data_IF_143425266117
#
_entry.id   IF_143425266117
#
_cell.length_a   1.000
_cell.length_b   1.000
_cell.length_c   1.000
_cell.angle_alpha   90.00
_cell.angle_beta   90.00
_cell.angle_gamma   90.00
#
_symmetry.space_group_name_H-M   'P 1'
#
loop_
_entity.id
_entity.type
_entity.pdbx_description
1 polymer ?
#
# COMPACT_ATOMS: atom_id res chain seq x y z
N UNK A 1 -14.09 -34.92 -34.31
CA UNK A 1 -14.19 -34.01 -32.48
C UNK A 1 -13.19 -34.23 -31.86
N UNK A 2 -12.14 -33.12 -31.53
CA UNK A 2 -11.05 -32.95 -31.07
C UNK A 2 -11.77 -32.37 -29.67
N UNK A 3 -11.68 -32.89 -28.39
CA UNK A 3 -11.60 -32.50 -26.87
C UNK A 3 -10.63 -31.64 -26.78
N UNK A 4 -10.49 -30.54 -26.10
CA UNK A 4 -9.52 -29.84 -25.72
C UNK A 4 -9.55 -29.62 -24.07
N UNK A 5 -8.73 -30.54 -23.18
CA UNK A 5 -8.22 -30.77 -21.62
C UNK A 5 -8.02 -29.55 -21.31
N UNK A 6 -8.76 -28.74 -21.17
CA UNK A 6 -8.23 -27.35 -20.03
C UNK A 6 -8.02 -27.57 -18.52
N UNK A 7 -6.30 -27.84 -19.01
CA UNK A 7 -5.70 -27.94 -17.77
C UNK A 7 -5.70 -26.31 -16.33
N UNK A 8 -6.48 -26.62 -15.65
CA UNK A 8 -6.49 -25.31 -14.47
C UNK A 8 -5.31 -25.79 -13.39
N UNK A 9 -4.78 -25.13 -13.43
CA UNK A 9 -3.61 -24.73 -12.39
C UNK A 9 -3.93 -24.60 -10.92
N UNK A 10 -4.45 -26.09 -10.39
CA UNK A 10 -4.77 -25.92 -8.55
C UNK A 10 -3.11 -25.05 -8.53
N UNK A 11 -2.66 -24.26 -7.44
CA UNK A 11 -1.85 -23.95 -6.90
C UNK A 11 -2.16 -24.26 -5.49
N UNK A 12 -1.45 -25.58 -5.67
CA UNK A 12 -1.83 -26.32 -4.11
C UNK A 12 -1.02 -25.58 -2.90
N UNK A 13 -1.36 -24.97 -1.79
CA UNK A 13 -0.92 -24.28 -1.40
C UNK A 13 -0.78 -25.16 0.47
N UNK A 14 0.11 -25.87 0.46
CA UNK A 14 0.94 -26.53 1.56
C UNK A 14 2.29 -27.20 1.30
N UNK A 15 3.14 -26.40 2.14
CA UNK A 15 4.61 -27.42 2.86
C UNK A 15 5.53 -26.01 2.81
N UNK A 16 5.50 -25.20 3.97
CA UNK A 16 6.60 -24.99 4.37
C UNK A 16 6.57 -24.91 6.27
N UNK A 17 7.15 -26.39 6.33
CA UNK A 17 7.83 -26.74 7.28
C UNK A 17 8.46 -27.87 6.91
N UNK A 18 10.52 -27.75 6.95
CA UNK A 18 10.92 -27.85 7.46
C UNK A 18 12.35 -27.18 7.17
N UNK A 19 13.57 -26.74 8.14
CA UNK A 19 14.33 -26.58 8.55
C UNK A 19 15.57 -25.98 7.34
N UNK A 20 15.58 -24.97 7.35
CA UNK A 20 17.28 -24.65 7.28
C UNK A 20 17.22 -23.71 8.29
N UNK A 21 17.90 -24.37 9.64
CA UNK A 21 18.46 -23.81 10.71
C UNK A 21 19.46 -22.88 10.62
N UNK A 22 19.54 -21.38 10.82
CA UNK A 22 20.84 -20.75 10.77
C UNK A 22 20.98 -19.55 10.17
N UNK A 23 20.06 -18.46 10.67
CA UNK A 23 20.37 -16.73 10.57
C UNK A 23 19.24 -16.52 11.19
N UNK A 24 18.93 -17.11 13.28
CA UNK A 24 18.45 -15.66 13.54
C UNK A 24 19.47 -14.91 14.27
N UNK A 25 19.33 -13.94 13.43
CA UNK A 25 20.41 -13.12 13.69
C UNK A 25 20.29 -11.71 13.75
N UNK A 26 19.75 -11.20 14.51
CA UNK A 26 19.10 -10.13 15.05
C UNK A 26 18.84 -8.73 14.39
N UNK A 27 17.58 -8.29 14.23
CA UNK A 27 17.14 -7.45 13.72
C UNK A 27 15.32 -7.15 14.41
N UNK A 28 15.64 -5.80 15.11
CA UNK A 28 15.55 -4.37 14.34
C UNK A 28 14.73 -3.27 15.06
N UNK A 29 15.63 -3.18 16.55
CA UNK A 29 14.99 -2.23 17.39
C UNK A 29 14.80 -0.71 16.87
N UNK A 30 15.59 0.00 15.83
CA UNK A 30 15.73 1.37 15.88
C UNK A 30 15.44 2.26 14.45
N UNK A 31 13.87 1.86 13.91
CA UNK A 31 13.45 2.67 12.86
C UNK A 31 12.89 4.22 13.15
N UNK A 32 12.99 4.69 12.75
CA UNK A 32 12.39 5.97 13.24
C UNK A 32 10.55 6.26 14.00
N UNK A 33 10.90 6.07 15.09
CA UNK A 33 9.47 6.24 15.81
C UNK A 33 8.34 6.80 15.05
N UNK A 34 9.04 8.30 14.53
CA UNK A 34 8.07 8.65 13.91
C UNK A 34 6.70 8.58 13.04
N UNK A 35 7.57 7.21 12.13
CA UNK A 35 6.95 6.08 11.28
C UNK A 35 6.07 5.16 11.65
N UNK A 36 5.67 4.94 13.07
CA UNK A 36 5.04 3.72 13.88
C UNK A 36 3.71 4.55 14.25
N UNK A 37 3.48 5.54 14.42
CA UNK A 37 1.94 6.05 15.20
C UNK A 37 1.34 6.42 13.99
N UNK A 38 1.30 5.18 12.78
CA UNK A 38 0.09 5.69 12.07
C UNK A 38 -1.26 4.84 12.09
N UNK A 39 -1.90 5.58 11.47
CA UNK A 39 -3.50 4.64 11.46
C UNK A 39 -3.60 4.03 10.06
N UNK A 40 -3.17 3.02 9.68
CA UNK A 40 -3.40 2.20 8.86
C UNK A 40 -4.84 1.58 9.06
N UNK A 41 -5.32 0.90 7.68
CA UNK A 41 -6.64 0.51 7.67
C UNK A 41 -6.54 -0.78 9.10
N UNK A 42 -8.01 -0.61 9.93
CA UNK A 42 -7.75 -1.70 10.99
C UNK A 42 -7.51 -3.30 10.84
N UNK A 43 -6.94 -4.11 11.68
CA UNK A 43 -6.51 -4.66 11.38
C UNK A 43 -8.05 -6.23 11.05
N UNK A 44 -9.04 -5.57 11.48
CA UNK A 44 -10.44 -6.03 11.85
C UNK A 44 -11.06 -5.74 10.74
N UNK A 45 -10.89 -4.73 9.87
CA UNK A 45 -11.64 -4.41 9.10
C UNK A 45 -10.82 -4.95 8.12
N UNK A 46 -9.45 -5.31 7.85
CA UNK A 46 -8.70 -6.26 6.43
C UNK A 46 -9.69 -7.32 6.81
N UNK A 47 -9.63 -8.30 8.02
CA UNK A 47 -9.93 -9.57 8.20
C UNK A 47 -11.46 -9.85 7.47
N UNK A 48 -12.57 -9.07 8.29
CA UNK A 48 -13.87 -9.07 7.83
C UNK A 48 -14.02 -8.81 6.06
N UNK A 49 -13.14 -8.52 5.44
CA UNK A 49 -13.13 -8.23 3.84
C UNK A 49 -12.74 -10.04 3.24
N UNK A 50 -12.06 -10.82 3.87
CA UNK A 50 -12.28 -12.39 3.72
C UNK A 50 -13.39 -12.70 2.93
N UNK A 51 -14.42 -12.05 3.58
CA UNK A 51 -15.79 -13.29 3.87
C UNK A 51 -16.34 -12.94 2.34
N UNK A 52 -16.31 -11.47 1.45
CA UNK A 52 -16.97 -11.24 0.79
C UNK A 52 -16.94 -12.49 -0.66
N UNK A 53 -18.41 -11.95 -1.46
CA UNK A 53 -18.60 -13.01 -2.47
C UNK A 53 -19.00 -12.25 -3.67
N UNK A 54 -18.62 -13.22 -4.63
CA UNK A 54 -18.60 -12.18 -5.90
C UNK A 54 -19.25 -13.39 -6.95
N UNK A 55 -20.12 -12.65 -7.80
CA UNK A 55 -20.23 -13.43 -9.12
C UNK A 55 -19.31 -13.65 -10.08
N UNK A 56 -18.26 -13.52 -10.08
CA UNK A 56 -17.42 -13.38 -10.82
C UNK A 56 -16.05 -13.62 -10.11
N UNK A 57 -15.61 -15.24 -10.00
CA UNK A 57 -14.83 -15.57 -9.20
C UNK A 57 -13.10 -15.20 -9.41
N UNK A 58 -13.07 -14.69 -10.35
CA UNK A 58 -11.62 -13.48 -10.52
C UNK A 58 -11.38 -12.47 -10.02
N UNK A 59 -12.92 -12.23 -9.65
CA UNK A 59 -12.75 -10.72 -8.85
C UNK A 59 -12.45 -11.18 -7.34
N UNK A 60 -13.26 -12.29 -6.93
CA UNK A 60 -13.63 -12.39 -5.69
C UNK A 60 -12.35 -13.27 -4.87
N UNK A 61 -10.89 -14.06 -6.38
CA UNK A 61 -10.30 -14.39 -5.76
C UNK A 61 -8.58 -13.63 -5.29
N UNK A 62 -8.89 -12.39 -6.97
CA UNK A 62 -7.75 -11.11 -6.54
C UNK A 62 -8.16 -10.50 -5.27
N UNK A 63 -9.33 -10.45 -5.11
CA UNK A 63 -9.75 -9.12 -3.50
C UNK A 63 -9.53 -10.18 -2.67
N UNK A 64 -9.83 -11.55 -2.21
CA UNK A 64 -9.21 -12.34 -0.90
C UNK A 64 -7.69 -12.25 -0.95
N UNK A 65 -6.90 -12.13 -1.92
CA UNK A 65 -5.85 -11.87 -2.28
C UNK A 65 -4.99 -10.79 -2.01
N UNK A 66 -5.94 -9.80 -2.15
CA UNK A 66 -5.61 -8.03 -1.73
C UNK A 66 -6.18 -8.23 -0.37
N UNK A 67 -6.90 -8.52 0.63
CA UNK A 67 -6.36 -8.91 1.79
C UNK A 67 -5.64 -8.96 2.50
N UNK A 68 -5.47 -10.65 1.90
CA UNK A 68 -4.51 -11.12 2.69
C UNK A 68 -2.82 -10.19 2.36
N UNK A 69 -2.39 -9.86 1.38
CA UNK A 69 -1.68 -9.34 0.91
C UNK A 69 -1.20 -8.39 2.32
N UNK A 70 -2.42 -7.19 2.61
CA UNK A 70 -2.89 -6.29 3.34
C UNK A 70 -2.31 -6.88 5.01
N UNK A 71 -3.25 -7.45 4.73
CA UNK A 71 -2.74 -8.19 6.45
C UNK A 71 -1.59 -8.85 6.73
N UNK A 72 -0.98 -9.51 6.27
CA UNK A 72 0.29 -9.64 6.11
C UNK A 72 1.79 -8.25 6.34
N UNK A 73 1.05 -7.65 5.17
CA UNK A 73 1.65 -6.12 5.38
C UNK A 73 1.89 -5.56 6.70
N UNK A 74 0.76 -5.10 6.79
CA UNK A 74 0.09 -4.75 8.45
C UNK A 74 0.49 -5.89 9.69
N UNK A 75 0.96 -6.36 9.41
CA UNK A 75 1.79 -7.46 10.72
C UNK A 75 3.10 -7.05 10.38
N UNK A 76 4.04 -6.94 9.35
CA UNK A 76 4.94 -6.45 8.97
C UNK A 76 5.49 -5.01 9.34
N UNK A 77 4.68 -3.99 9.32
CA UNK A 77 4.21 -2.97 9.68
C UNK A 77 4.23 -3.01 11.30
N UNK A 78 3.30 -3.22 11.73
CA UNK A 78 3.29 -3.62 13.14
C UNK A 78 4.49 -4.27 14.10
N UNK A 79 5.37 -5.02 13.28
CA UNK A 79 6.91 -5.68 13.70
C UNK A 79 7.92 -4.89 13.19
N UNK A 80 7.73 -3.19 12.61
CA UNK A 80 8.62 -2.87 12.32
C UNK A 80 9.53 -3.41 11.18
N UNK A 81 8.94 -4.64 10.23
CA UNK A 81 9.24 -5.17 9.02
C UNK A 81 9.34 -4.55 7.64
N UNK A 82 9.93 -3.35 7.24
CA UNK A 82 9.40 -2.36 6.41
C UNK A 82 9.73 -3.30 4.99
N UNK A 83 10.77 -3.53 4.95
CA UNK A 83 12.00 -4.61 4.00
C UNK A 83 10.65 -5.64 3.42
N UNK A 84 10.44 -6.78 4.38
CA UNK A 84 9.44 -7.44 4.36
C UNK A 84 7.72 -7.19 3.98
N UNK A 85 7.59 -5.62 4.81
CA UNK A 85 6.21 -5.54 3.90
C UNK A 85 6.42 -4.69 2.45
N UNK A 86 7.40 -4.53 2.15
CA UNK A 86 7.58 -3.79 0.87
C UNK A 86 7.71 -4.79 -0.57
N UNK A 87 8.51 -5.70 0.16
CA UNK A 87 8.60 -7.17 -0.93
C UNK A 87 7.22 -8.08 -0.94
N UNK A 88 6.53 -7.93 0.06
CA UNK A 88 5.25 -8.61 -0.51
C UNK A 88 4.24 -7.99 -0.76
N UNK A 89 3.97 -6.55 -0.82
CA UNK A 89 3.27 -5.24 -1.60
C UNK A 89 3.77 -5.50 -3.08
N UNK A 90 5.10 -5.57 -3.06
CA UNK A 90 5.67 -5.08 -4.97
C UNK A 90 5.52 -7.09 -5.59
N UNK A 91 5.32 -7.99 -5.07
CA UNK A 91 5.29 -9.45 -5.26
C UNK A 91 3.71 -9.04 -5.75
N UNK A 92 2.76 -8.34 -5.10
CA UNK A 92 1.38 -8.09 -5.64
C UNK A 92 1.14 -7.25 -6.06
N UNK A 93 1.92 -6.52 -7.20
CA UNK A 93 1.59 -5.58 -7.98
C UNK A 93 0.85 -5.90 -9.39
N UNK A 94 1.58 -6.84 -9.81
CA UNK A 94 0.65 -7.20 -11.17
C UNK A 94 -0.57 -7.73 -11.16
N UNK A 95 -1.31 -8.59 -9.76
CA UNK A 95 -2.73 -8.80 -9.36
C UNK A 95 -3.30 -7.39 -9.12
N UNK A 96 -2.53 -6.46 -8.16
CA UNK A 96 -3.15 -4.99 -8.11
C UNK A 96 -3.86 -4.12 -9.22
N UNK A 97 -3.31 -4.00 -9.90
CA UNK A 97 -2.64 -3.73 -11.59
C UNK A 97 -4.29 -4.62 -11.72
N UNK A 98 -4.48 -6.00 -12.47
CA UNK A 98 -5.61 -6.38 -12.70
C UNK A 98 -6.98 -5.78 -12.14
N UNK A 99 -6.88 -5.99 -10.80
CA UNK A 99 -7.77 -5.21 -9.68
C UNK A 99 -8.03 -3.95 -9.99
N UNK A 100 -6.92 -2.93 -10.19
CA UNK A 100 -7.63 -1.44 -10.59
C UNK A 100 -8.02 -1.49 -12.00
N UNK A 101 -7.77 -2.36 -13.06
CA UNK A 101 -8.24 -2.61 -14.22
C UNK A 101 -10.41 -3.06 -14.59
N UNK A 102 -10.40 -4.27 -13.40
CA UNK A 102 -11.89 -4.86 -13.02
C UNK A 102 -12.74 -3.53 -12.56
N UNK A 103 -11.93 -3.22 -11.70
CA UNK A 103 -12.41 -2.14 -10.73
C UNK A 103 -13.01 -0.96 -11.44
N UNK A 104 -11.96 -0.45 -12.26
CA UNK A 104 -12.63 0.61 -13.55
C UNK A 104 -13.32 0.55 -14.52
N UNK A 105 -13.25 -0.91 -15.05
CA UNK A 105 -14.50 -1.21 -16.27
C UNK A 105 -15.71 -1.50 -14.96
N UNK A 106 -16.12 -1.69 -13.89
CA UNK A 106 -17.37 -2.36 -13.34
C UNK A 106 -17.82 -0.87 -13.15
N UNK A 107 -16.79 0.27 -12.99
CA UNK A 107 -17.71 1.55 -12.93
C UNK A 107 -18.00 2.18 -13.68
N UNK A 108 -18.29 1.76 -14.99
CA UNK A 108 -18.47 2.08 -16.12
C UNK A 108 -19.85 1.76 -17.02
N UNK A 109 -19.78 0.02 -16.26
CA UNK A 109 -20.65 -0.89 -17.39
C UNK A 109 -21.59 -1.06 -16.30
N UNK A 110 -23.25 -0.50 -15.71
CA UNK A 110 -24.33 -0.05 -14.96
C UNK A 110 -24.88 -1.70 -14.94
N UNK A 111 -24.76 -2.92 -16.20
CA UNK A 111 -25.78 -3.75 -15.82
C UNK A 111 -25.72 -4.99 -14.84
N UNK A 112 -24.80 -5.42 -14.39
CA UNK A 112 -24.80 -6.65 -13.77
C UNK A 112 -23.78 -6.57 -12.41
N UNK A 113 -22.64 -5.80 -12.40
CA UNK A 113 -21.59 -6.02 -11.25
C UNK A 113 -22.13 -6.07 -10.07
N UNK A 114 -20.83 -6.59 -9.03
CA UNK A 114 -20.98 -6.69 -7.51
C UNK A 114 -20.33 -5.50 -7.04
N UNK A 115 -21.50 -4.46 -7.46
CA UNK A 115 -21.08 -2.89 -6.38
C UNK A 115 -20.63 -3.09 -5.03
N UNK A 116 -20.89 -4.28 -4.59
CA UNK A 116 -20.39 -4.28 -2.67
C UNK A 116 -18.83 -4.64 -3.09
N UNK A 117 -18.78 -5.73 -4.13
CA UNK A 117 -17.07 -6.27 -3.75
C UNK A 117 -16.48 -4.85 -4.44
N UNK A 118 -16.83 -4.19 -5.38
CA UNK A 118 -16.20 -2.81 -6.20
C UNK A 118 -16.18 -1.92 -4.97
N UNK A 119 -17.34 -1.40 -4.25
CA UNK A 119 -17.02 -1.03 -3.23
C UNK A 119 -15.69 -1.22 -2.09
N UNK A 120 -16.29 -2.19 -1.82
CA UNK A 120 -14.68 -2.67 -0.57
C UNK A 120 -13.35 -2.60 -0.96
N UNK A 121 -13.26 -3.06 -2.55
CA UNK A 121 -11.69 -3.21 -3.45
C UNK A 121 -11.36 -1.71 -3.61
N UNK A 122 -12.25 -0.13 -3.92
CA UNK A 122 -11.65 0.47 -3.97
C UNK A 122 -10.90 1.12 -2.82
N UNK A 123 -11.59 1.88 -1.37
CA UNK A 123 -10.74 2.17 -0.79
C UNK A 123 -9.23 0.83 -0.09
N UNK A 124 -9.47 -0.06 -0.36
CA UNK A 124 -8.39 -1.44 -0.41
C UNK A 124 -7.11 -1.28 -1.31
N UNK A 125 -7.70 -0.76 -2.59
CA UNK A 125 -6.24 -0.63 -3.52
C UNK A 125 -5.86 0.87 -2.82
N UNK A 126 -6.49 2.04 -2.88
CA UNK A 126 -6.06 3.01 -2.21
C UNK A 126 -5.04 3.22 -0.54
N UNK A 127 -5.42 1.86 0.26
CA UNK A 127 -4.80 1.76 0.97
C UNK A 127 -3.24 0.67 0.90
N UNK A 128 -3.70 0.19 -0.15
CA UNK A 128 -2.50 -0.70 -0.70
C UNK A 128 -1.30 0.37 -1.32
N UNK A 129 -1.56 1.33 -2.06
CA UNK A 129 -0.61 1.90 -2.59
C UNK A 129 0.27 2.70 -1.39
N UNK A 130 -1.23 3.02 -0.68
CA UNK A 130 -0.65 4.66 0.80
C UNK A 130 0.60 3.07 1.23
N UNK A 131 0.29 1.78 1.72
CA UNK A 131 0.55 1.37 2.58
C UNK A 131 2.42 1.10 2.11
N UNK A 132 2.01 0.78 0.74
CA UNK A 132 3.48 0.36 -0.17
C UNK A 132 4.36 1.55 -0.01
N UNK A 133 3.49 3.29 -0.16
CA UNK A 133 5.13 3.89 -0.10
C UNK A 133 5.18 4.55 1.38
N UNK A 134 4.73 3.97 1.97
CA UNK A 134 4.59 4.52 3.66
C UNK A 134 6.56 3.46 3.52
N UNK A 135 6.22 1.91 3.15
CA UNK A 135 7.37 1.05 3.07
C UNK A 135 8.56 1.58 2.51
N UNK A 136 8.10 2.09 1.60
CA UNK A 136 9.57 2.86 0.85
C UNK A 136 10.09 3.95 1.38
N UNK A 137 9.06 5.05 2.23
CA UNK A 137 9.74 6.40 2.83
C UNK A 137 10.40 5.81 4.22
N UNK A 138 9.99 3.99 4.66
CA UNK A 138 10.23 4.03 5.90
C UNK A 138 11.73 3.02 5.55
N UNK A 139 11.95 2.53 4.42
CA UNK A 139 13.35 2.15 3.63
C UNK A 139 14.61 3.19 3.72
N UNK A 140 14.11 4.28 3.36
CA UNK A 140 14.65 5.65 2.49
C UNK A 140 15.94 6.17 3.82
N UNK A 141 14.59 6.35 5.09
CA UNK A 141 14.91 7.12 6.39
C UNK A 141 15.79 6.05 6.77
N UNK A 142 16.39 4.67 7.19
CA UNK A 142 16.40 3.61 7.76
C UNK A 142 17.65 3.93 7.67
N UNK A 143 18.45 4.22 8.88
CA UNK A 143 19.91 4.50 9.76
C UNK A 143 20.55 3.15 9.25
N UNK A 144 20.09 1.89 9.21
CA UNK A 144 20.58 0.28 10.00
C UNK A 144 20.67 -0.20 8.67
N UNK A 145 19.70 0.20 7.53
CA UNK A 145 19.86 -0.22 6.57
C UNK A 145 20.52 0.42 5.13
N UNK A 146 20.89 1.46 6.03
CA UNK A 146 22.18 2.26 5.31
C UNK A 146 22.28 2.24 3.71
N UNK A 147 21.25 2.48 2.89
CA UNK A 147 20.85 2.24 1.59
C UNK A 147 22.12 3.19 1.16
N UNK A 148 22.90 2.62 0.29
CA UNK A 148 23.35 4.06 -0.80
C UNK A 148 22.81 5.27 -0.93
N UNK A 149 23.26 6.48 -1.52
CA UNK A 149 22.52 7.78 -1.59
C UNK A 149 21.36 7.10 -3.13
N UNK A 150 22.03 6.46 -3.88
CA UNK A 150 21.08 6.00 -5.23
C UNK A 150 19.80 4.49 -4.43
N UNK A 151 19.90 4.23 -3.52
CA UNK A 151 19.23 3.35 -3.30
C UNK A 151 18.11 4.39 -2.16
N UNK A 152 18.44 5.08 -1.53
CA UNK A 152 17.70 5.95 -0.89
C UNK A 152 16.44 7.49 -1.63
N UNK A 153 17.30 8.01 -2.82
CA UNK A 153 16.83 8.49 -4.01
C UNK A 153 15.50 7.60 -4.67
N UNK A 154 15.71 6.52 -4.83
CA UNK A 154 15.04 5.50 -5.63
C UNK A 154 14.01 5.13 -4.41
N UNK A 155 14.35 4.64 -3.14
CA UNK A 155 13.46 4.75 -2.38
C UNK A 155 12.32 5.76 -2.21
N UNK A 156 13.10 7.16 -1.85
CA UNK A 156 12.24 8.11 -2.09
C UNK A 156 10.97 8.45 -3.63
N UNK A 157 11.62 8.53 -4.48
CA UNK A 157 10.41 8.29 -5.62
C UNK A 157 9.62 7.00 -5.91
N UNK A 158 9.98 6.18 -5.49
CA UNK A 158 9.12 4.66 -5.34
C UNK A 158 7.97 5.40 -4.22
N UNK A 159 8.40 6.04 -3.02
CA UNK A 159 7.35 6.41 -2.17
C UNK A 159 6.26 7.28 -2.52
N UNK A 160 7.06 8.49 -3.03
CA UNK A 160 5.90 8.99 -4.54
C UNK A 160 5.40 8.98 -5.27
N UNK A 161 5.87 7.85 -5.77
CA UNK A 161 4.92 7.65 -6.94
C UNK A 161 3.71 6.55 -6.61
N UNK A 162 3.83 5.50 -5.23
CA UNK A 162 2.94 5.25 -4.36
C UNK A 162 1.84 5.97 -3.96
N UNK A 163 2.57 6.98 -3.22
CA UNK A 163 1.54 7.96 -2.95
C UNK A 163 0.35 8.23 -3.88
N UNK A 164 0.95 9.62 -4.94
CA UNK A 164 -0.04 9.77 -6.14
C UNK A 164 -0.38 8.58 -6.60
N UNK A 165 -0.72 7.86 -6.54
CA UNK A 165 -1.41 6.55 -6.82
C UNK A 165 -2.46 6.19 -5.83
N UNK A 166 -2.15 6.40 -4.68
CA UNK A 166 -2.95 5.97 -3.56
C UNK A 166 -4.16 7.30 -3.26
N UNK A 167 -3.75 8.62 -3.65
CA UNK A 167 -4.06 10.07 -4.32
C UNK A 167 -5.43 9.90 -5.17
N UNK A 168 -5.07 9.77 -6.07
CA UNK A 168 -5.34 9.27 -7.50
C UNK A 168 -6.68 8.37 -7.28
N UNK A 169 -6.25 7.51 -6.62
CA UNK A 169 -7.44 6.39 -6.64
C UNK A 169 -8.62 7.27 -5.88
N UNK A 170 -8.04 8.07 -4.40
CA UNK A 170 -8.87 7.97 -3.37
C UNK A 170 -9.90 9.62 -4.10
N UNK A 171 -9.83 10.30 -5.23
CA UNK A 171 -9.87 11.36 -6.22
C UNK A 171 -10.96 10.92 -6.70
N UNK A 172 -10.56 9.61 -7.76
CA UNK A 172 -11.42 8.51 -8.67
C UNK A 172 -12.13 8.23 -8.17
N UNK A 173 -12.29 8.02 -7.19
CA UNK A 173 -13.11 6.76 -6.27
C UNK A 173 -14.05 7.69 -5.60
N UNK A 174 -13.58 8.94 -5.46
CA UNK A 174 -14.16 9.68 -4.32
C UNK A 174 -14.65 9.33 -2.92
N UNK A 175 -13.19 8.66 -2.19
CA UNK A 175 -12.72 8.32 -1.36
C UNK A 175 -12.22 9.69 -0.22
N UNK A 176 -12.73 9.81 0.74
CA UNK A 176 -12.44 10.82 2.00
C UNK A 176 -11.06 10.20 2.36
N UNK A 177 -10.19 11.26 2.00
CA UNK A 177 -8.62 10.74 2.84
C UNK A 177 -7.74 11.96 1.86
N UNK A 178 -7.45 12.29 1.12
CA UNK A 178 -6.25 13.10 0.14
C UNK A 178 -5.44 13.57 1.24
N UNK A 179 -5.65 14.50 2.35
CA UNK A 179 -4.82 15.34 3.29
C UNK A 179 -3.63 14.20 3.90
N UNK A 180 -3.84 12.61 4.27
CA UNK A 180 -3.14 12.05 4.35
C UNK A 180 -2.40 11.85 3.14
N UNK A 181 -2.64 11.27 1.78
CA UNK A 181 -1.21 10.88 1.07
C UNK A 181 -0.96 12.48 0.79
N UNK A 182 -1.36 13.42 0.49
CA UNK A 182 -0.21 14.92 0.15
C UNK A 182 0.69 15.18 0.96
N UNK A 183 0.21 14.33 2.78
CA UNK A 183 0.94 15.04 4.06
C UNK A 183 2.14 14.34 2.89
N UNK A 184 2.61 12.93 2.87
CA UNK A 184 3.05 11.61 3.01
C UNK A 184 4.25 12.10 2.14
N UNK A 185 3.19 12.40 0.71
CA UNK A 185 4.06 12.89 -0.77
C UNK A 185 5.02 14.14 -0.02
N UNK A 186 4.28 15.38 0.43
CA UNK A 186 5.37 16.33 1.09
C UNK A 186 6.60 15.51 1.84
N UNK A 187 5.95 14.65 2.51
CA UNK A 187 7.34 14.41 3.39
C UNK A 187 8.63 13.38 2.74
N UNK A 188 8.08 12.73 1.60
CA UNK A 188 8.86 11.96 0.79
C UNK A 188 10.00 13.08 -0.30
N UNK A 189 9.26 13.96 -0.78
CA UNK A 189 10.09 15.14 -1.22
C UNK A 189 10.82 16.24 -0.50
N UNK A 190 10.64 16.47 0.53
CA UNK A 190 11.42 16.97 1.53
C UNK A 190 12.45 16.09 1.92
N UNK A 191 12.54 14.90 1.94
CA UNK A 191 14.00 13.62 1.94
C UNK A 191 14.61 13.85 0.92
N UNK A 192 13.70 13.78 -0.31
CA UNK A 192 14.35 13.70 -1.98
C UNK A 192 15.45 15.03 -1.95
N UNK A 193 15.13 16.11 -0.76
CA UNK A 193 15.72 17.39 -1.05
C UNK A 193 15.11 18.14 -1.93
N UNK A 194 13.73 17.75 -2.36
CA UNK A 194 12.89 18.50 -3.01
C UNK A 194 12.23 19.67 -2.44
N UNK A 195 12.82 20.65 -1.74
CA UNK A 195 12.25 21.71 -0.57
C UNK A 195 10.67 22.37 -1.48
N UNK A 196 10.57 22.86 -2.71
CA UNK A 196 10.04 23.59 -2.96
C UNK A 196 8.52 22.80 -2.88
N UNK A 197 9.13 21.53 -4.04
CA UNK A 197 7.80 20.80 -4.33
C UNK A 197 6.97 19.99 -2.78
N UNK A 198 8.14 19.79 -1.70
CA UNK A 198 7.71 19.75 -0.71
C UNK A 198 6.58 20.47 0.29
N UNK A 199 7.06 21.88 0.07
CA UNK A 199 6.11 23.20 0.11
C UNK A 199 4.58 23.25 -0.38
N UNK A 200 5.26 22.96 -1.87
CA UNK A 200 3.90 23.20 -2.07
C UNK A 200 2.86 21.79 -2.14
N UNK A 201 2.86 20.60 -1.79
CA UNK A 201 2.31 19.93 -0.91
C UNK A 201 1.67 19.95 0.36
N UNK A 202 2.87 20.69 1.38
CA UNK A 202 2.28 20.90 2.45
C UNK A 202 1.14 22.33 2.25
N UNK A 203 1.06 23.00 1.70
CA UNK A 203 0.25 24.09 1.72
C UNK A 203 -0.98 23.61 0.75
N UNK A 204 -1.24 22.43 0.30
CA UNK A 204 -2.19 21.80 -0.25
C UNK A 204 -3.38 21.25 1.07
N UNK A 205 -2.86 21.01 2.30
CA UNK A 205 -3.67 20.58 3.34
C UNK A 205 -4.26 21.26 3.67
N UNK A 206 -5.51 21.01 3.39
CA UNK A 206 -6.84 22.11 4.27
C UNK A 206 -6.55 22.21 5.93
N UNK A 207 -7.18 23.12 6.28
CA UNK A 207 -7.02 23.51 7.62
C UNK A 207 -8.04 22.54 8.60
N UNK A 208 -8.90 21.69 8.05
CA UNK A 208 -9.52 20.69 8.73
C UNK A 208 -8.85 19.42 8.58
N UNK A 209 -8.19 19.09 8.05
CA UNK A 209 -7.64 18.30 7.44
C UNK A 209 -6.46 17.67 9.28
N UNK A 210 -6.63 16.07 9.55
CA UNK A 210 -6.04 16.17 10.99
C UNK A 210 -4.79 16.35 10.30
N UNK A 211 -3.84 16.27 9.51
CA UNK A 211 -2.58 16.46 9.16
C UNK A 211 -2.17 17.68 8.54
N UNK A 212 -2.83 18.94 9.13
CA UNK A 212 -2.77 20.30 8.78
C UNK A 212 -1.82 20.48 10.07
N UNK A 213 -1.83 20.58 11.54
CA UNK A 213 -0.66 20.74 12.16
C UNK A 213 0.47 20.58 11.60
N UNK A 214 0.75 19.40 11.73
CA UNK A 214 2.22 18.65 10.96
C UNK A 214 2.69 19.31 9.98
N UNK A 215 1.42 19.57 9.03
CA UNK A 215 1.76 20.02 7.42
C UNK A 215 2.47 21.27 7.94
N UNK A 216 2.00 22.11 9.05
CA UNK A 216 2.32 23.52 9.24
C UNK A 216 3.75 23.62 9.80
N UNK A 217 3.95 22.44 11.01
CA UNK A 217 5.08 22.26 11.44
C UNK A 217 6.62 22.43 10.39
N UNK A 218 6.09 21.40 9.54
CA UNK A 218 6.99 20.73 8.32
C UNK A 218 7.00 22.01 7.49
N UNK A 219 6.31 22.75 7.13
CA UNK A 219 6.18 24.06 6.39
C UNK A 219 7.66 25.03 7.48
N UNK A 220 7.53 25.22 8.28
CA UNK A 220 8.56 26.07 9.24
C UNK A 220 9.48 25.43 9.59
N UNK A 221 9.85 24.32 9.18
CA UNK A 221 11.08 24.02 9.40
C UNK A 221 11.81 23.83 8.37
N UNK A 222 11.63 24.31 6.72
CA UNK A 222 11.48 24.76 5.37
C UNK A 222 12.31 25.85 4.96
#
# INVERSE_FOLDING_TARGET
AVAAVLLIGVISFWSLTDTNSGYMGIYDDQLPYKFSQFELMPMEQLRSQSGLRSSSQSLEGNFQALAAVMTTSRENYEAFRYSGMVKSLENFQPVAAILEDQVAKASVESDNVDREMISQTQPLLQEYHFTLGLGYLALSTSAKAAPDESSRESFQEQAISSFEKAKNLAEKFALQTSGREIFYTGLAERFLGEIELAKSYFEQIPPESIFYEQAQEELGDL
#
